data_IF_060375963103
#
_entry.id   IF_060375963103
#
_cell.length_a   1.000
_cell.length_b   1.000
_cell.length_c   1.000
_cell.angle_alpha   90.00
_cell.angle_beta   90.00
_cell.angle_gamma   90.00
#
_symmetry.space_group_name_H-M   'P 1'
#
loop_
_entity.id
_entity.type
_entity.pdbx_description
1 polymer ?
#
# COMPACT_ATOMS: atom_id res chain seq x y z
N UNK A 1 6.09 22.39 -7.78
CA UNK A 1 6.17 21.21 -8.82
C UNK A 1 6.08 22.25 -10.19
N UNK A 2 7.25 22.66 -10.42
CA UNK A 2 7.79 23.47 -11.57
C UNK A 2 8.42 22.65 -12.64
N UNK A 3 8.88 21.21 -12.17
CA UNK A 3 10.01 20.23 -13.04
C UNK A 3 9.74 19.93 -14.45
N UNK A 4 8.08 20.80 -15.40
CA UNK A 4 7.79 20.54 -16.44
C UNK A 4 7.03 21.49 -17.51
N UNK A 5 7.23 22.44 -16.99
CA UNK A 5 6.50 23.45 -17.23
C UNK A 5 5.04 23.90 -17.44
N UNK A 6 4.30 22.60 -17.02
CA UNK A 6 2.95 22.50 -16.92
C UNK A 6 2.32 22.67 -16.12
N UNK A 7 0.57 23.45 -16.06
CA UNK A 7 0.02 23.94 -14.75
C UNK A 7 -0.51 22.37 -14.68
N UNK A 8 -0.88 22.24 -13.20
CA UNK A 8 -1.67 20.98 -13.17
C UNK A 8 -3.01 20.46 -13.67
N UNK A 9 -3.79 21.81 -13.74
CA UNK A 9 -5.09 21.40 -14.35
C UNK A 9 -4.67 21.03 -15.95
N UNK A 10 -3.65 21.40 -16.87
CA UNK A 10 -3.39 21.23 -18.01
C UNK A 10 -2.97 19.45 -17.58
N UNK A 11 -2.21 19.05 -17.16
CA UNK A 11 -1.67 17.92 -16.63
C UNK A 11 -2.84 16.55 -16.89
N UNK A 12 -4.20 17.00 -15.55
CA UNK A 12 -5.22 16.17 -15.38
C UNK A 12 -5.98 16.26 -16.46
N UNK A 13 -5.77 17.12 -17.30
CA UNK A 13 -7.06 17.31 -18.59
C UNK A 13 -5.59 16.27 -20.00
N UNK A 14 -4.77 15.84 -19.86
CA UNK A 14 -4.01 15.32 -20.71
C UNK A 14 -4.47 13.87 -20.69
N UNK A 15 -4.36 13.26 -19.13
CA UNK A 15 -3.71 12.29 -18.84
C UNK A 15 -5.66 11.68 -19.09
N UNK A 16 -6.73 12.27 -18.68
CA UNK A 16 -8.04 12.13 -18.98
C UNK A 16 -8.10 11.61 -20.62
N UNK A 17 -7.63 12.42 -20.95
CA UNK A 17 -7.56 12.12 -22.83
C UNK A 17 -6.44 10.79 -23.21
N UNK A 18 -6.02 10.27 -22.71
CA UNK A 18 -5.02 9.68 -22.85
C UNK A 18 -5.64 8.35 -22.43
N UNK A 19 -6.21 8.34 -21.51
CA UNK A 19 -7.28 7.45 -20.80
C UNK A 19 -8.45 6.93 -21.60
N UNK A 20 -8.86 7.93 -21.93
CA UNK A 20 -10.52 7.73 -23.54
C UNK A 20 -9.69 7.11 -24.36
N UNK A 21 -8.36 7.47 -24.90
CA UNK A 21 -7.92 7.01 -26.12
C UNK A 21 -7.88 5.75 -26.51
N UNK A 22 -7.05 5.05 -25.16
CA UNK A 22 -5.97 4.28 -24.86
C UNK A 22 -7.03 3.46 -24.22
N UNK A 23 -8.17 3.59 -23.92
CA UNK A 23 -8.98 3.00 -23.04
C UNK A 23 -8.10 2.20 -21.87
N UNK A 24 -7.20 2.63 -20.95
CA UNK A 24 -6.45 2.23 -20.23
C UNK A 24 -5.60 3.35 -19.20
N UNK A 25 -5.05 2.64 -18.17
CA UNK A 25 -4.48 3.43 -17.62
C UNK A 25 -2.77 4.02 -17.81
N UNK A 26 -2.83 5.33 -18.11
CA UNK A 26 -1.34 5.79 -18.70
C UNK A 26 -0.31 5.71 -17.98
N UNK A 27 0.17 4.73 -16.95
CA UNK A 27 0.64 4.67 -16.19
C UNK A 27 0.84 2.81 -15.38
N UNK A 28 1.76 2.36 -15.07
CA UNK A 28 1.66 1.26 -14.39
C UNK A 28 1.07 1.09 -13.06
N UNK A 29 0.09 -0.05 -12.71
CA UNK A 29 -0.78 0.11 -12.15
C UNK A 29 0.62 -0.71 -10.17
N UNK A 30 0.86 0.27 -9.71
CA UNK A 30 1.31 -0.38 -8.55
C UNK A 30 0.30 -0.18 -7.75
N UNK A 31 -0.51 -1.58 -7.57
CA UNK A 31 -1.25 -1.89 -6.82
C UNK A 31 -0.68 -2.46 -5.59
N UNK A 32 -0.91 -1.84 -4.45
CA UNK A 32 0.19 -2.25 -3.23
C UNK A 32 -0.04 -3.50 -3.20
N UNK A 33 0.92 -4.30 -3.05
CA UNK A 33 1.01 -5.57 -2.63
C UNK A 33 0.31 -5.69 -1.54
N UNK A 34 -0.99 -6.68 -1.15
CA UNK A 34 -1.26 -6.92 -0.01
C UNK A 34 -0.12 -7.59 0.62
N UNK A 35 -0.04 -7.35 2.09
CA UNK A 35 1.02 -8.47 3.11
C UNK A 35 1.46 -9.61 2.39
N UNK A 36 2.10 -10.39 1.89
CA UNK A 36 2.22 -11.47 1.48
C UNK A 36 1.98 -12.39 2.51
N UNK A 37 1.12 -13.38 2.04
CA UNK A 37 0.73 -14.53 2.73
C UNK A 37 1.97 -14.99 3.05
N UNK A 38 1.42 -16.17 4.00
CA UNK A 38 2.91 -16.54 4.10
C UNK A 38 3.79 -17.63 3.07
N UNK A 39 2.25 -18.42 2.70
CA UNK A 39 3.30 -18.79 1.29
C UNK A 39 4.15 -18.52 0.63
N UNK A 40 3.88 -16.58 0.00
CA UNK A 40 4.54 -16.12 -0.35
C UNK A 40 5.62 -15.71 0.23
N UNK A 41 5.80 -15.78 1.35
CA UNK A 41 7.13 -15.28 2.59
C UNK A 41 8.24 -16.71 2.45
N UNK A 42 9.53 -16.29 2.29
CA UNK A 42 10.79 -17.55 3.20
C UNK A 42 10.59 -16.99 4.28
N UNK A 43 10.98 -18.54 4.60
CA UNK A 43 11.10 -18.60 5.74
C UNK A 43 12.08 -17.81 6.89
N UNK A 44 13.02 -17.51 6.77
CA UNK A 44 13.63 -16.63 7.11
C UNK A 44 13.04 -15.51 7.23
N UNK A 45 12.08 -14.70 6.66
CA UNK A 45 11.58 -13.29 7.04
C UNK A 45 10.47 -13.31 7.98
N UNK A 46 9.37 -14.59 7.56
CA UNK A 46 8.00 -15.08 8.47
C UNK A 46 9.03 -15.07 9.67
N UNK A 47 9.97 -15.38 10.13
CA UNK A 47 10.66 -16.10 11.57
C UNK A 47 11.32 -14.62 11.73
N UNK A 48 11.45 -13.74 11.22
CA UNK A 48 12.08 -11.95 11.84
C UNK A 48 10.92 -11.47 11.88
N UNK A 49 9.56 -11.58 11.13
CA UNK A 49 8.06 -11.08 11.94
C UNK A 49 7.77 -11.63 13.26
N UNK A 50 8.01 -13.09 13.03
CA UNK A 50 7.28 -13.41 14.20
C UNK A 50 8.10 -12.99 15.36
N UNK A 51 9.69 -13.18 15.38
CA UNK A 51 10.54 -12.73 16.55
C UNK A 51 10.14 -10.88 16.94
N UNK A 52 9.82 -10.33 15.78
CA UNK A 52 9.15 -8.77 16.09
C UNK A 52 8.02 -8.88 16.61
N UNK A 53 7.01 -9.67 16.79
CA UNK A 53 5.60 -9.81 17.35
C UNK A 53 5.81 -9.82 18.88
N UNK A 54 6.87 -11.05 18.75
CA UNK A 54 7.31 -11.66 20.41
C UNK A 54 7.41 -10.49 21.09
N UNK A 55 8.98 -9.81 20.49
CA UNK A 55 9.56 -8.46 21.31
C UNK A 55 8.01 -7.32 21.61
N UNK A 56 7.48 -7.23 20.64
CA UNK A 56 6.00 -6.12 21.03
C UNK A 56 5.45 -6.86 22.13
N UNK A 57 5.09 -7.92 21.44
CA UNK A 57 3.68 -8.44 22.80
C UNK A 57 4.67 -7.92 24.06
N UNK A 58 5.84 -8.61 24.70
CA UNK A 58 6.66 -8.60 25.66
C UNK A 58 6.71 -7.08 26.10
N UNK A 59 6.81 -6.18 24.88
CA UNK A 59 6.62 -4.73 25.73
C UNK A 59 5.77 -4.25 26.04
N UNK A 60 4.52 -4.64 25.63
CA UNK A 60 3.09 -4.25 25.74
C UNK A 60 2.42 -3.75 25.22
N UNK A 61 3.22 -3.21 23.61
CA UNK A 61 2.95 -3.04 22.80
C UNK A 61 1.96 -3.36 22.24
N UNK A 62 0.81 -3.50 22.36
CA UNK A 62 -0.60 -4.29 22.33
C UNK A 62 -1.74 -3.43 21.92
N UNK A 63 -2.38 -3.66 21.13
CA UNK A 63 -4.14 -2.90 20.70
C UNK A 63 -4.85 -3.98 21.18
N UNK A 64 -6.40 -3.34 21.83
CA UNK A 64 -7.26 -4.17 22.12
C UNK A 64 -7.69 -4.72 20.70
N UNK A 65 -8.08 -6.22 21.28
CA UNK A 65 -8.99 -6.37 19.87
C UNK A 65 -9.89 -6.05 19.30
N UNK A 66 -10.99 -5.50 19.81
CA UNK A 66 -12.38 -4.54 19.66
C UNK A 66 -11.90 -3.22 19.14
N UNK A 67 -10.92 -2.66 19.23
CA UNK A 67 -9.99 -1.27 18.45
C UNK A 67 -9.72 -1.49 16.96
N UNK A 68 -9.00 -2.83 16.81
CA UNK A 68 -8.34 -3.46 15.79
C UNK A 68 -9.36 -3.91 14.93
N UNK A 69 -10.41 -4.26 15.02
CA UNK A 69 -11.55 -5.22 14.27
C UNK A 69 -12.01 -3.82 13.75
N UNK A 70 -12.35 -2.84 14.56
CA UNK A 70 -12.86 -1.38 14.14
C UNK A 70 -12.51 -0.69 13.16
N UNK A 71 -11.09 -0.53 13.42
CA UNK A 71 -10.31 -0.21 12.38
C UNK A 71 -10.07 -0.70 10.87
N UNK A 72 -10.08 -1.74 11.24
CA UNK A 72 -10.47 -3.38 9.66
C UNK A 72 -11.52 -3.00 8.85
N UNK A 73 -12.64 -2.67 9.61
CA UNK A 73 -14.04 -2.63 9.08
C UNK A 73 -13.90 -1.45 8.19
N UNK A 74 -13.19 -0.64 8.04
CA UNK A 74 -13.27 0.90 7.47
C UNK A 74 -12.64 1.22 6.17
#
# INVERSE_FOLDING_TARGET
METIGIPRATAIDMFYRQIILNKGIPFLLTIPKSLPAQDDMDEKKFNALMVKGYDQAAQSDVYPIDDVFKELDR
#
